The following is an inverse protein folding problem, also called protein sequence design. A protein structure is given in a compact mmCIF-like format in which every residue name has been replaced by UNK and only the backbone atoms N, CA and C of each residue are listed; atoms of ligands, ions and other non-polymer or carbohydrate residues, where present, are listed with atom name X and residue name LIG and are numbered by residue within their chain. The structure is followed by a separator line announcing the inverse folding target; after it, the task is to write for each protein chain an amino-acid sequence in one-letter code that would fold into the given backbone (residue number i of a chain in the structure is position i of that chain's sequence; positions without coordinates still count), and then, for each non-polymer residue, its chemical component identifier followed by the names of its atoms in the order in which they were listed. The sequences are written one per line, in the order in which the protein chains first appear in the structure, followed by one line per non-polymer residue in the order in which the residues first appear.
data_IF_371074411046
#
_entry.id   IF_371074411046
#
_cell.length_a   1.000
_cell.length_b   1.000
_cell.length_c   1.000
_cell.angle_alpha   90.00
_cell.angle_beta   90.00
_cell.angle_gamma   90.00
#
_symmetry.space_group_name_H-M   'P 1'
#
loop_
_entity.id
_entity.type
_entity.pdbx_description
1 polymer ?
#
# COMPACT_ATOMS: atom_id res chain seq x y z
N UNK A 1 -6.30 -20.19 0.09
CA UNK A 1 -6.92 -19.33 -1.12
C UNK A 1 -6.78 -20.37 -2.29
N UNK A 2 -7.83 -20.75 -3.57
CA UNK A 2 -7.95 -20.99 -4.48
C UNK A 2 -7.74 -20.41 -5.57
N UNK A 3 -6.61 -20.16 -6.37
CA UNK A 3 -6.01 -19.49 -7.04
C UNK A 3 -7.01 -19.89 -8.68
N UNK A 4 -7.23 -18.70 -9.32
CA UNK A 4 -7.85 -18.71 -10.64
C UNK A 4 -6.83 -19.25 -11.66
N UNK A 5 -6.99 -19.81 -13.02
CA UNK A 5 -6.37 -20.09 -14.06
C UNK A 5 -5.24 -18.68 -14.66
N UNK A 6 -6.09 -17.70 -14.55
CA UNK A 6 -5.62 -16.40 -14.43
C UNK A 6 -4.35 -15.67 -13.48
N UNK A 7 -5.48 -16.31 -12.66
CA UNK A 7 -4.21 -15.73 -11.29
C UNK A 7 -2.33 -16.45 -11.29
N UNK A 8 -2.63 -17.70 -11.94
CA UNK A 8 -1.70 -18.75 -12.27
C UNK A 8 -0.63 -17.87 -13.29
N UNK A 9 -1.33 -17.42 -14.17
CA UNK A 9 -0.43 -16.83 -15.65
C UNK A 9 0.25 -15.70 -14.92
N UNK A 10 -0.71 -14.70 -14.11
CA UNK A 10 0.05 -13.45 -13.17
C UNK A 10 0.84 -14.07 -12.54
N UNK A 11 0.45 -14.83 -11.40
CA UNK A 11 2.26 -15.52 -10.84
C UNK A 11 3.11 -15.89 -11.69
N UNK A 12 3.43 -16.25 -12.80
CA UNK A 12 3.82 -17.01 -13.44
C UNK A 12 4.89 -15.89 -14.22
N UNK A 13 4.18 -14.83 -15.06
CA UNK A 13 4.42 -13.47 -15.13
C UNK A 13 5.21 -12.76 -14.44
N UNK A 14 4.61 -12.40 -13.34
CA UNK A 14 5.20 -11.57 -12.01
C UNK A 14 6.51 -12.08 -11.23
N UNK A 15 7.17 -13.69 -11.53
CA UNK A 15 7.92 -14.44 -10.98
C UNK A 15 9.16 -13.80 -12.21
N UNK A 16 8.62 -14.73 -13.22
CA UNK A 16 9.41 -13.68 -14.51
C UNK A 16 10.14 -12.70 -14.31
N UNK A 17 9.50 -11.31 -13.68
CA UNK A 17 9.91 -10.31 -13.52
C UNK A 17 11.02 -10.25 -12.42
N UNK A 18 10.89 -10.67 -11.99
CA UNK A 18 11.89 -10.64 -10.24
C UNK A 18 12.73 -11.63 -10.34
N UNK A 19 13.29 -12.56 -11.64
CA UNK A 19 14.58 -12.91 -11.87
C UNK A 19 15.51 -11.63 -11.91
N UNK A 20 16.52 -11.98 -11.25
CA UNK A 20 17.93 -11.10 -10.55
C UNK A 20 18.33 -11.24 -9.86
N UNK A 21 19.47 -10.56 -9.72
CA UNK A 21 19.96 -10.25 -8.51
C UNK A 21 19.86 -9.55 -7.77
N UNK A 22 18.34 -9.61 -7.43
CA UNK A 22 17.68 -8.60 -5.79
C UNK A 22 17.72 -9.40 -4.78
N UNK A 23 17.53 -8.54 -3.36
CA UNK A 23 18.04 -9.08 -2.08
C UNK A 23 16.53 -9.19 -1.19
N UNK A 24 15.98 -8.10 -1.71
CA UNK A 24 15.02 -7.56 -1.01
C UNK A 24 13.33 -7.16 -2.27
N UNK A 25 12.12 -7.62 -1.55
CA UNK A 25 11.11 -7.27 -2.23
C UNK A 25 10.16 -6.16 -1.45
N UNK A 26 10.17 -5.16 -1.49
CA UNK A 26 9.13 -4.25 -1.09
C UNK A 26 7.64 -4.29 -1.93
N UNK A 27 6.43 -4.41 -0.68
CA UNK A 27 5.32 -4.43 -1.06
C UNK A 27 4.33 -3.35 -0.71
N UNK A 28 3.63 -2.19 -1.59
CA UNK A 28 2.93 -1.29 -1.17
C UNK A 28 1.88 -2.80 -0.74
N UNK A 29 0.71 -1.92 -0.09
CA UNK A 29 -0.22 -2.77 0.88
C UNK A 29 -1.85 -2.81 0.43
N UNK A 30 -2.22 -1.59 -0.07
CA UNK A 30 -3.61 -1.33 0.09
C UNK A 30 -3.71 -1.06 -1.96
N UNK A 31 -3.98 -2.22 -2.19
CA UNK A 31 -3.92 -2.49 -4.03
C UNK A 31 -3.57 -3.16 -4.79
N UNK A 32 -2.38 -3.59 -3.76
CA UNK A 32 -0.80 -4.22 -3.92
C UNK A 32 -1.38 -6.17 -3.82
N UNK A 33 -0.93 -5.92 -2.09
CA UNK A 33 -1.41 -7.10 -1.31
C UNK A 33 -2.93 -7.49 -1.13
N UNK A 34 -3.68 -6.25 -1.26
CA UNK A 34 -5.07 -6.32 -0.45
C UNK A 34 -5.61 -6.25 -1.39
N UNK A 35 -7.10 -6.90 -1.94
CA UNK A 35 -7.70 -5.97 -2.82
C UNK A 35 -9.30 -5.54 -1.88
N UNK A 36 -8.76 -4.08 -1.14
CA UNK A 36 -9.47 -3.49 -0.74
C UNK A 36 -9.76 -1.58 -0.77
N UNK A 37 -9.22 -1.34 -2.06
CA UNK A 37 -9.34 -0.10 -2.46
C UNK A 37 -11.08 0.50 -2.82
N UNK A 38 -11.72 -0.36 -3.10
CA UNK A 38 -13.08 0.12 -2.96
C UNK A 38 -13.51 0.45 -1.59
N UNK A 39 -12.77 -0.23 -0.99
CA UNK A 39 -13.55 -0.14 1.05
C UNK A 39 -12.68 1.21 0.97
N UNK A 40 -11.77 1.62 0.60
CA UNK A 40 -10.76 2.47 1.27
C UNK A 40 -11.76 4.25 0.60
N UNK A 41 -12.15 3.76 -0.37
CA UNK A 41 -13.13 4.68 -0.80
C UNK A 41 -14.45 5.27 -0.62
N UNK A 42 -15.30 4.14 -0.39
CA UNK A 42 -16.33 3.59 0.65
C UNK A 42 -15.67 4.60 2.10
N UNK A 43 -14.86 3.80 2.74
CA UNK A 43 -14.39 4.62 4.19
C UNK A 43 -13.74 6.28 4.21
N UNK A 44 -13.12 7.17 2.83
CA UNK A 44 -13.45 8.27 2.63
C UNK A 44 -14.64 9.30 2.42
N UNK A 45 -15.48 8.68 1.68
CA UNK A 45 -16.67 9.08 1.54
C UNK A 45 -17.83 9.23 2.60
N UNK A 46 -17.66 8.21 3.40
CA UNK A 46 -18.39 8.29 4.76
C UNK A 46 -17.70 9.58 5.72
N UNK A 47 -16.35 9.22 5.82
CA UNK A 47 -15.63 10.44 6.40
C UNK A 47 -15.92 11.67 6.10
N UNK A 48 -16.13 12.01 4.64
CA UNK A 48 -16.37 13.48 4.04
C UNK A 48 -17.64 13.70 4.67
N UNK A 49 -18.69 12.97 4.84
CA UNK A 49 -19.99 13.00 5.03
C UNK A 49 -20.07 13.68 6.01
N UNK A 50 -19.30 13.27 7.07
CA UNK A 50 -19.09 13.59 8.51
C UNK A 50 -18.83 15.20 8.54
N UNK A 51 -18.32 16.06 7.47
CA UNK A 51 -18.05 17.26 7.14
C UNK A 51 -18.82 18.12 6.14
N UNK A 52 -19.89 17.29 6.25
CA UNK A 52 -20.68 17.79 5.10
C UNK A 52 -19.92 18.03 3.42
N UNK A 53 -19.09 17.48 3.06
CA UNK A 53 -18.59 17.13 2.36
C UNK A 53 -19.08 16.01 1.16
N UNK A 54 -20.19 16.15 0.12
CA UNK A 54 -20.00 15.52 -1.33
C UNK A 54 -18.90 14.71 -2.15
N UNK A 55 -18.22 13.86 -1.48
CA UNK A 55 -16.56 13.47 -2.25
C UNK A 55 -17.15 12.63 -3.61
N UNK A 56 -16.09 13.05 -4.26
CA UNK A 56 -15.95 12.37 -5.47
C UNK A 56 -14.62 11.42 -5.00
N UNK A 57 -14.43 10.35 -4.86
CA UNK A 57 -13.90 8.92 -4.67
C UNK A 57 -12.13 9.17 -5.47
N UNK A 58 -13.02 9.18 -6.80
CA UNK A 58 -11.90 9.13 -8.02
C UNK A 58 -10.53 10.16 -7.21
N UNK A 59 -10.85 10.92 -6.39
CA UNK A 59 -9.33 11.69 -5.65
C UNK A 59 -8.68 10.65 -4.57
N UNK A 60 -9.33 9.71 -4.56
CA UNK A 60 -8.59 8.09 -4.01
C UNK A 60 -7.72 7.94 -4.55
N UNK A 61 -8.25 6.97 -5.91
CA UNK A 61 -7.27 6.46 -6.97
C UNK A 61 -5.78 7.72 -7.41
N UNK A 62 -6.44 9.03 -7.78
CA UNK A 62 -5.49 9.90 -7.96
C UNK A 62 -3.98 10.07 -6.86
N UNK A 63 -4.53 9.58 -5.76
CA UNK A 63 -3.92 9.73 -4.49
C UNK A 63 -3.53 8.80 -3.95
N UNK A 64 -3.46 7.73 -4.85
CA UNK A 64 -3.14 6.20 -3.91
C UNK A 64 -1.80 6.05 -3.65
N UNK A 65 -1.46 5.18 -2.46
CA UNK A 65 -0.67 5.13 -1.77
C UNK A 65 0.26 6.63 -1.01
N UNK A 66 -0.62 7.76 -1.17
CA UNK A 66 -0.13 9.13 -0.32
C UNK A 66 -0.95 8.54 1.41
N UNK A 67 -0.16 9.51 2.81
CA UNK A 67 -0.41 9.11 3.71
C UNK A 67 -1.79 9.86 4.30
N UNK A 68 -2.98 9.05 4.10
CA UNK A 68 -4.64 9.84 4.54
C UNK A 68 -4.16 11.05 5.06
N UNK A 69 -3.22 11.59 6.21
CA UNK A 69 -4.15 12.83 6.18
C UNK A 69 -3.26 14.13 5.38
N UNK A 70 -2.54 13.56 4.62
CA UNK A 70 -2.15 13.90 3.20
C UNK A 70 -3.42 14.63 2.34
N UNK A 71 -4.33 13.25 1.98
CA UNK A 71 -5.67 13.25 1.02
C UNK A 71 -6.34 13.91 1.64
N UNK A 72 -6.30 14.05 3.19
CA UNK A 72 -7.65 15.07 3.56
C UNK A 72 -7.32 16.41 3.48
N UNK A 73 -5.84 16.92 3.58
CA UNK A 73 -5.44 18.17 3.33
C UNK A 73 -6.30 18.57 2.01
N UNK A 74 -5.70 17.44 0.47
CA UNK A 74 -5.93 17.87 -0.62
C UNK A 74 -7.60 17.55 -0.51
N UNK A 75 -8.26 17.16 0.49
CA UNK A 75 -10.04 17.01 -0.03
C UNK A 75 -9.95 18.63 0.65
N UNK A 76 -9.37 18.83 1.65
CA UNK A 76 -10.03 20.73 2.48
C UNK A 76 -9.66 21.10 1.22
N UNK A 77 -8.70 21.48 0.27
CA UNK A 77 -8.09 22.04 -0.88
C UNK A 77 -9.56 21.87 -1.99
N UNK A 78 -9.33 20.97 -2.23
CA UNK A 78 -10.41 21.04 -3.16
C UNK A 78 -11.93 21.32 -3.13
N UNK A 79 -12.38 21.27 -2.19
CA UNK A 79 -14.04 21.15 -1.53
C UNK A 79 -13.67 22.42 -0.96
N UNK A 80 -12.54 23.44 -0.67
CA UNK A 80 -12.85 24.64 -0.11
C UNK A 80 -12.99 24.67 0.75
N UNK A 81 -12.91 23.68 1.95
CA UNK A 81 -13.09 24.03 3.37
C UNK A 81 -12.20 23.37 4.40
N UNK A 82 -12.27 23.94 5.28
CA UNK A 82 -11.27 23.41 6.72
C UNK A 82 -11.82 22.79 8.06
N UNK A 83 -11.13 21.37 8.25
CA UNK A 83 -10.83 20.65 9.24
C UNK A 83 -9.89 20.07 9.87
N UNK A 84 -9.50 19.62 10.98
CA UNK A 84 -8.68 18.58 11.51
C UNK A 84 -8.40 17.49 10.26
N UNK A 85 -7.12 17.52 9.78
CA UNK A 85 -7.10 16.50 8.89
C UNK A 85 -6.57 15.15 9.64
N UNK A 86 -5.70 15.39 10.74
CA UNK A 86 -5.46 14.62 12.13
C UNK A 86 -6.66 13.66 12.00
N UNK A 87 -7.72 14.55 12.47
CA UNK A 87 -9.21 14.03 13.25
C UNK A 87 -9.60 13.35 12.03
N UNK A 88 -9.81 13.79 10.97
CA UNK A 88 -10.39 13.54 9.46
C UNK A 88 -9.62 12.12 9.36
N UNK A 89 -8.75 11.23 9.40
CA UNK A 89 -7.96 10.56 9.25
C UNK A 89 -8.18 9.58 10.21
N UNK A 90 -7.92 10.17 11.52
CA UNK A 90 -8.43 9.18 12.03
C UNK A 90 -9.99 8.23 11.88
N UNK A 91 -11.01 9.73 12.17
CA UNK A 91 -12.07 9.42 11.44
C UNK A 91 -12.68 7.92 10.33
N UNK A 92 -11.96 8.14 9.19
CA UNK A 92 -11.62 7.23 8.08
C UNK A 92 -11.08 5.76 8.66
N UNK A 93 -9.92 5.90 9.24
CA UNK A 93 -9.44 4.99 9.76
C UNK A 93 -10.25 3.59 10.12
N UNK A 94 -11.26 4.62 11.11
CA UNK A 94 -11.94 3.94 11.95
C UNK A 94 -12.77 3.43 11.90
N UNK A 95 -13.80 4.06 10.83
CA UNK A 95 -15.15 3.60 9.54
C UNK A 95 -14.38 2.65 8.75
N UNK A 96 -12.92 2.63 8.54
CA UNK A 96 -12.59 1.42 7.63
C UNK A 96 -12.26 0.36 8.01
N UNK A 97 -11.35 0.29 9.33
CA UNK A 97 -11.75 -0.85 10.72
C UNK A 97 -13.13 -1.36 10.69
N UNK A 98 -13.68 -0.58 10.98
CA UNK A 98 -15.40 -1.09 12.12
C UNK A 98 -15.96 -1.66 11.09
N UNK A 99 -16.13 -1.38 9.35
CA UNK A 99 -17.16 -1.48 8.05
C UNK A 99 -16.51 -2.29 7.56
N UNK A 100 -14.98 -2.40 6.77
CA UNK A 100 -14.83 -3.41 5.46
C UNK A 100 -13.30 -4.00 6.13
N UNK A 101 -12.97 -3.73 6.79
CA UNK A 101 -11.34 -4.42 7.18
C UNK A 101 -11.49 -5.87 7.38
N UNK A 102 -12.32 -6.74 7.71
CA UNK A 102 -12.81 -7.78 7.52
C UNK A 102 -13.21 -8.74 6.21
N UNK A 103 -14.24 -7.79 5.32
CA UNK A 103 -14.24 -7.89 4.27
C UNK A 103 -12.66 -7.94 3.22
N UNK A 104 -12.08 -7.50 3.49
CA UNK A 104 -10.76 -7.78 2.65
C UNK A 104 -10.13 -8.93 1.93
N UNK A 105 -9.79 -9.24 0.68
CA UNK A 105 -9.36 -10.23 0.39
C UNK A 105 -7.84 -9.72 -0.09
N UNK A 106 -7.24 -10.67 -0.39
CA UNK A 106 -5.63 -11.39 -0.62
C UNK A 106 -5.82 -10.86 -2.20
N UNK A 107 -4.83 -10.32 -2.78
CA UNK A 107 -4.68 -10.00 -4.48
C UNK A 107 -3.85 -11.81 -4.73
N UNK A 108 -4.82 -12.45 -5.12
CA UNK A 108 -4.22 -13.76 -5.14
C UNK A 108 -2.54 -14.40 -5.62
N UNK A 109 -2.25 -13.75 -6.59
CA UNK A 109 -0.82 -13.91 -7.37
C UNK A 109 0.19 -13.40 -6.51
N UNK A 110 -0.02 -11.88 -6.08
CA UNK A 110 0.43 -11.08 -5.50
C UNK A 110 1.32 -12.23 -3.99
N UNK A 111 0.06 -11.94 -3.31
CA UNK A 111 0.31 -13.25 -2.01
C UNK A 111 0.87 -13.92 -2.16
N UNK A 112 0.65 -15.00 -3.24
CA UNK A 112 1.30 -16.35 -3.51
C UNK A 112 2.83 -15.70 -3.94
N UNK A 113 3.14 -14.81 -4.58
CA UNK A 113 4.37 -14.80 -4.74
C UNK A 113 5.32 -14.08 -3.57
N UNK A 114 4.79 -13.36 -2.56
CA UNK A 114 5.43 -12.88 -1.59
C UNK A 114 6.14 -14.22 -0.87
N UNK A 115 4.99 -14.91 -0.38
CA UNK A 115 4.73 -16.23 0.22
C UNK A 115 5.74 -17.35 -0.11
N UNK A 116 6.26 -17.62 -1.95
CA UNK A 116 7.05 -18.27 -2.22
C UNK A 116 8.34 -18.27 -2.58
N UNK A 117 8.24 -16.72 -1.70
CA UNK A 117 9.91 -15.70 -1.30
C UNK A 117 10.03 -15.91 0.22
N UNK A 118 9.58 -16.14 1.16
CA UNK A 118 9.72 -16.14 2.67
C UNK A 118 10.69 -17.31 2.85
N UNK A 119 11.86 -16.30 3.62
CA UNK A 119 12.96 -16.58 3.44
C UNK A 119 14.11 -17.31 2.78
N UNK A 120 13.59 -16.76 1.67
CA UNK A 120 14.89 -16.64 0.76
C UNK A 120 14.97 -14.94 0.26
N UNK A 121 13.85 -14.43 0.25
CA UNK A 121 14.34 -12.89 0.23
C UNK A 121 14.09 -11.92 1.32
N UNK A 122 14.59 -11.09 1.21
CA UNK A 122 13.94 -10.14 2.41
C UNK A 122 12.52 -9.81 2.32
N UNK A 123 11.78 -9.53 3.12
CA UNK A 123 10.33 -9.22 2.91
C UNK A 123 9.82 -8.20 3.44
N UNK A 124 9.73 -6.71 2.87
CA UNK A 124 9.08 -5.54 3.51
C UNK A 124 7.74 -5.40 2.70
N UNK A 125 6.92 -4.18 3.80
CA UNK A 125 5.78 -4.07 3.30
C UNK A 125 5.68 -2.23 3.58
N UNK A 126 5.48 -1.54 2.74
CA UNK A 126 5.87 0.02 3.08
C UNK A 126 4.06 0.88 2.04
N UNK A 127 3.32 1.15 3.11
CA UNK A 127 2.34 1.97 2.97
C UNK A 127 1.97 2.75 3.89
N UNK A 128 1.06 4.14 2.44
CA UNK A 128 0.71 5.31 3.19
C UNK A 128 -0.08 5.20 4.44
N UNK A 129 -0.94 3.89 4.93
CA UNK A 129 -1.51 3.21 5.98
C UNK A 129 -1.60 3.48 7.64
N UNK A 130 -1.50 4.28 8.05
CA UNK A 130 -1.65 3.67 9.58
C UNK A 130 -0.75 2.26 9.88
N UNK A 131 -0.15 2.69 10.98
CA UNK A 131 0.72 1.11 11.56
C UNK A 131 -0.22 0.45 11.75
N UNK A 132 -1.09 0.65 12.79
CA UNK A 132 -2.31 0.24 13.53
C UNK A 132 -3.26 -0.37 12.33
N UNK A 133 -3.49 0.45 11.27
CA UNK A 133 -4.50 -0.01 10.21
C UNK A 133 -4.02 -1.67 9.44
N UNK A 134 -2.81 -1.09 8.86
CA UNK A 134 -2.26 -1.67 8.01
C UNK A 134 -1.99 -2.77 9.08
N UNK A 135 -1.39 -3.29 10.06
CA UNK A 135 -0.84 -4.64 10.92
C UNK A 135 -2.20 -5.35 10.37
N UNK A 136 -3.51 -4.62 10.71
CA UNK A 136 -4.87 -5.34 11.21
C UNK A 136 -5.22 -6.11 9.00
N UNK A 137 -4.89 -4.89 8.63
CA UNK A 137 -5.17 -5.51 7.28
C UNK A 137 -4.19 -6.37 6.70
N UNK A 138 -3.09 -6.75 7.13
CA UNK A 138 -1.68 -7.73 7.03
C UNK A 138 -2.41 -8.80 7.24
N UNK A 139 -2.98 -8.92 8.64
CA UNK A 139 -3.38 -9.82 9.41
C UNK A 139 -4.31 -10.61 8.80
N UNK A 140 -5.71 -9.75 8.09
CA UNK A 140 -6.78 -10.34 7.70
C UNK A 140 -6.40 -10.97 6.56
N UNK A 141 -5.41 -10.81 5.47
CA UNK A 141 -5.07 -11.53 4.15
C UNK A 141 -3.96 -12.41 4.35
N UNK A 142 -3.75 -12.73 5.81
CA UNK A 142 -2.69 -13.97 6.50
C UNK A 142 -1.26 -13.31 5.92
N UNK A 143 -0.66 -12.54 6.00
CA UNK A 143 0.60 -12.53 5.70
C UNK A 143 1.35 -11.34 6.78
N UNK A 144 1.20 -11.51 7.69
CA UNK A 144 1.05 -10.55 8.74
C UNK A 144 2.94 -10.92 9.71
N UNK A 145 3.32 -12.31 9.12
CA UNK A 145 4.09 -12.91 9.82
C UNK A 145 5.16 -13.47 9.06
N UNK A 146 4.77 -12.92 7.48
CA UNK A 146 6.02 -13.19 6.49
C UNK A 146 6.77 -12.48 6.14
N UNK A 147 6.75 -11.05 6.75
CA UNK A 147 7.31 -9.85 7.03
C UNK A 147 8.41 -9.63 7.74
N UNK A 148 10.04 -9.14 7.18
CA UNK A 148 11.15 -9.03 7.74
C UNK A 148 10.59 -7.03 8.49
N UNK A 149 10.25 -6.49 7.32
CA UNK A 149 10.03 -5.01 7.53
C UNK A 149 8.75 -4.83 7.17
N UNK A 150 7.97 -3.46 8.54
CA UNK A 150 7.05 -2.64 8.02
C UNK A 150 7.36 -1.33 8.51
N UNK A 151 6.77 -0.87 7.04
CA UNK A 151 7.08 1.00 7.61
C UNK A 151 5.72 1.93 6.53
N UNK A 152 5.38 2.20 7.78
CA UNK A 152 3.97 2.97 7.46
C UNK A 152 3.89 4.59 7.45
N UNK A 153 3.03 4.66 7.48
CA UNK A 153 3.09 6.43 7.58
C UNK A 153 3.05 7.01 9.08
N UNK A 154 3.83 8.14 8.53
CA UNK A 154 4.23 8.86 9.64
C UNK A 154 5.59 8.02 10.31
N UNK A 155 6.21 7.20 9.94
CA UNK A 155 7.88 6.95 10.37
C UNK A 155 8.61 7.48 9.83
N UNK A 156 8.48 7.94 8.74
CA UNK A 156 9.69 9.04 8.00
C UNK A 156 8.85 10.15 7.27
N UNK A 157 10.50 11.12 7.25
CA UNK A 157 9.84 12.44 7.62
C UNK A 157 8.65 12.73 6.17
N UNK A 158 8.64 12.27 4.96
CA UNK A 158 7.90 12.35 3.85
C UNK A 158 7.36 10.82 3.61
N UNK A 159 6.04 10.51 3.38
CA UNK A 159 5.45 9.53 2.26
C UNK A 159 5.86 9.38 1.16
N UNK A 160 5.02 8.34 0.25
CA UNK A 160 4.65 8.81 -1.01
C UNK A 160 4.64 9.83 -1.76
N UNK A 161 4.50 10.39 -2.67
CA UNK A 161 5.74 9.68 -3.75
C UNK A 161 7.10 10.12 -3.42
N UNK A 162 7.36 10.68 -2.58
CA UNK A 162 9.09 10.61 -1.84
C UNK A 162 9.62 9.41 -1.71
N UNK A 163 10.54 9.30 -1.89
CA UNK A 163 11.52 8.04 -1.91
C UNK A 163 11.88 7.49 -0.09
N UNK A 164 10.90 8.55 0.95
CA UNK A 164 11.87 8.01 2.52
C UNK A 164 11.28 6.67 2.66
N UNK A 165 10.11 6.38 2.57
CA UNK A 165 9.71 5.27 2.95
C UNK A 165 10.45 3.93 2.70
N UNK A 166 10.81 4.03 1.20
CA UNK A 166 11.20 2.62 0.50
C UNK A 166 12.83 2.73 1.01
N UNK A 167 13.58 4.11 1.14
CA UNK A 167 15.15 3.91 1.74
C UNK A 167 14.63 3.77 2.71
N UNK A 168 13.63 3.84 3.87
CA UNK A 168 13.75 3.19 5.17
C UNK A 168 13.55 1.77 5.45
N UNK A 169 12.63 1.60 4.66
CA UNK A 169 12.57 -0.54 4.48
C UNK A 169 14.01 -1.07 3.87
N UNK A 170 14.59 -0.17 2.93
CA UNK A 170 16.49 -0.80 2.43
C UNK A 170 16.94 -0.87 3.54
N UNK A 171 17.30 -0.08 4.26
CA UNK A 171 17.75 0.50 5.41
C UNK A 171 17.37 -0.54 6.70
N UNK A 172 16.35 -0.80 6.62
CA UNK A 172 16.04 -1.95 8.15
C UNK A 172 16.40 -3.00 7.87
N UNK A 173 16.32 -3.82 6.54
CA UNK A 173 16.88 -4.33 5.87
C UNK A 173 17.95 -4.98 5.58
N UNK A 174 18.64 -4.00 5.74
CA UNK A 174 20.63 -3.98 5.71
C UNK A 174 20.62 -4.29 4.06
N UNK A 175 20.10 -4.10 3.25
CA UNK A 175 20.06 -4.14 1.49
C UNK A 175 20.37 -2.57 1.07
N UNK A 176 21.00 -2.31 -0.36
CA UNK A 176 21.10 -1.58 -1.04
C UNK A 176 19.97 -1.07 -1.73
N UNK A 177 19.56 0.10 -1.89
CA UNK A 177 18.22 0.37 -3.01
C UNK A 177 17.80 -0.15 -4.32
N UNK A 178 19.72 -0.32 -4.83
CA UNK A 178 19.75 -1.25 -6.19
C UNK A 178 19.48 -2.77 -6.08
N UNK A 179 19.00 -3.08 -5.34
CA UNK A 179 19.03 -4.65 -4.77
C UNK A 179 17.59 -5.23 -4.31
N UNK A 180 17.05 -3.73 -3.91
CA UNK A 180 15.21 -4.12 -4.08
C UNK A 180 14.55 -4.09 -5.29
N UNK A 181 13.39 -4.26 -5.27
CA UNK A 181 12.49 -4.13 -6.10
C UNK A 181 11.12 -3.99 -5.50
N UNK A 182 10.54 -2.58 -6.14
CA UNK A 182 8.89 -2.41 -5.49
C UNK A 182 8.13 -3.32 -5.69
N UNK A 183 6.91 -3.52 -5.57
CA UNK A 183 5.57 -4.02 -6.19
C UNK A 183 4.40 -2.93 -5.86
N UNK A 184 4.10 -1.88 -6.94
CA UNK A 184 2.70 -0.99 -6.87
C UNK A 184 1.98 -1.30 -7.54
N UNK A 185 0.53 -0.31 -7.10
CA UNK A 185 -0.72 -0.52 -7.86
C UNK A 185 -1.01 1.12 -8.20
N UNK A 186 -0.13 1.84 -7.53
CA UNK A 186 -0.15 3.41 -7.61
C UNK A 186 0.67 4.60 -8.20
N UNK A 187 0.50 5.33 -9.14
CA UNK A 187 1.47 6.40 -9.83
C UNK A 187 2.50 7.05 -8.27
N UNK A 188 2.04 7.20 -7.69
CA UNK A 188 2.60 7.79 -6.22
C UNK A 188 3.95 6.71 -5.84
N UNK A 189 3.53 5.53 -5.30
CA UNK A 189 4.34 4.84 -5.00
C UNK A 189 5.33 4.25 -6.20
N UNK A 190 5.22 4.18 -7.46
CA UNK A 190 6.13 4.01 -8.58
C UNK A 190 7.32 5.46 -8.77
N UNK A 191 6.67 6.75 -8.12
CA UNK A 191 7.67 7.40 -8.61
C UNK A 191 8.18 7.53 -7.36
N UNK A 192 8.13 7.25 -5.96
CA UNK A 192 8.97 6.98 -4.79
C UNK A 192 9.69 5.56 -5.08
N UNK A 193 9.56 4.90 -5.77
CA UNK A 193 10.65 3.61 -5.89
C UNK A 193 11.65 4.33 -6.79
N UNK A 194 11.55 5.09 -8.17
CA UNK A 194 11.96 5.49 -9.66
C UNK A 194 12.83 6.63 -8.49
N UNK A 195 12.61 7.18 -7.51
CA UNK A 195 13.16 8.47 -6.64
C UNK A 195 14.27 7.44 -5.77
N UNK A 196 13.81 6.46 -5.31
CA UNK A 196 14.42 5.66 -4.62
C UNK A 196 15.68 5.08 -5.30
N UNK A 197 16.10 4.91 -6.35
CA UNK A 197 17.28 4.32 -7.41
C UNK A 197 16.56 2.85 -7.58
N UNK A 198 14.93 2.40 -6.89
CA UNK A 198 15.15 1.02 -6.77
C UNK A 198 14.32 0.78 -7.80
N UNK A 199 14.36 -1.15 -8.46
CA UNK A 199 13.31 -1.23 -9.43
C UNK A 199 11.87 -1.49 -9.18
N UNK A 200 11.02 -1.73 -9.98
CA UNK A 200 9.50 -1.37 -9.79
C UNK A 200 9.10 -2.47 -10.69
N UNK A 201 7.71 -3.00 -9.98
CA UNK A 201 6.77 -3.29 -11.10
C UNK A 201 5.10 -2.74 -10.68
N UNK A 202 4.92 -2.24 -11.58
CA UNK A 202 2.76 -2.08 -12.21
C UNK A 202 2.18 -3.44 -11.59
N UNK A 203 1.72 -4.02 -10.25
CA UNK A 203 0.55 -5.15 -10.40
C UNK A 203 -0.65 -5.30 -10.61
N UNK A 204 -1.21 -4.08 -10.58
CA UNK A 204 -2.37 -3.59 -11.33
C UNK A 204 -2.53 -3.93 -13.36
N UNK A 205 -1.03 -3.94 -13.50
CA UNK A 205 -0.94 -3.95 -15.18
C UNK A 205 -0.26 -5.37 -15.41
N UNK A 206 -0.16 -6.24 -14.50
CA UNK A 206 0.03 -8.01 -15.14
C UNK A 206 -0.85 -8.56 -15.04
#
# INVERSE_FOLDING_TARGET
MTMTKTDLQKLEKLTALTEGQYKAFLYDCDGTLADNMHSHKAAFVKAAALYNITLNDAIVDELAGWPTVLVAEEIAKRYQTQFDYTQFSQQKSAIFVQEFIESTLPIPFVVAHLKAHVGKMKIGVVSGGSRSTVSQTLRVIGVDKDLDVLVCAGETARGKPYPDPFLAAAEKLGVKPEECIVFEDGDPGVQAAISAGMAWIRVDQI
#
